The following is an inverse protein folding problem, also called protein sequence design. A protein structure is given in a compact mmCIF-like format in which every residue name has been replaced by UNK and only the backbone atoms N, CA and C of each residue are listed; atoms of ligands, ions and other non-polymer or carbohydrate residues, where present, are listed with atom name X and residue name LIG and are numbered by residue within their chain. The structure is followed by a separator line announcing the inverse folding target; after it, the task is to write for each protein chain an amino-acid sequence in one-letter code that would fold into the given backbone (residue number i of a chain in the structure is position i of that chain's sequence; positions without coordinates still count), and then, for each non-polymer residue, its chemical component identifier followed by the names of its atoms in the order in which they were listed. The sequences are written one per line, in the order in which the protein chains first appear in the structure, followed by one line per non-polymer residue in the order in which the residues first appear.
data_IF_420071029459
#
_entry.id   IF_420071029459
#
_cell.length_a   1.000
_cell.length_b   1.000
_cell.length_c   1.000
_cell.angle_alpha   90.00
_cell.angle_beta   90.00
_cell.angle_gamma   90.00
#
_symmetry.space_group_name_H-M   'P 1'
#
loop_
_entity.id
_entity.type
_entity.pdbx_description
1 polymer ?
#
# COMPACT_ATOMS: atom_id res chain seq x y z
N UNK A 1 22.63 13.36 -59.59
CA UNK A 1 21.80 13.92 -60.97
C UNK A 1 23.19 12.79 -61.31
N UNK A 2 22.76 11.76 -61.80
CA UNK A 2 23.62 10.55 -62.51
C UNK A 2 24.08 9.07 -61.80
N UNK A 3 23.40 8.03 -61.89
CA UNK A 3 23.77 6.81 -63.04
C UNK A 3 24.99 6.89 -63.31
N UNK A 4 25.49 6.04 -63.28
CA UNK A 4 25.24 4.22 -63.01
C UNK A 4 26.24 3.17 -63.81
N UNK A 5 26.90 2.19 -63.41
CA UNK A 5 27.63 1.29 -64.10
C UNK A 5 27.62 0.15 -62.97
N UNK A 6 27.78 -1.28 -63.38
CA UNK A 6 27.65 -2.55 -63.93
C UNK A 6 27.95 -3.43 -63.13
N UNK A 7 27.49 -4.90 -63.15
CA UNK A 7 27.06 -5.46 -64.58
C UNK A 7 26.79 -6.83 -64.18
N UNK A 8 26.04 -7.18 -65.39
CA UNK A 8 25.27 -8.43 -65.97
C UNK A 8 26.31 -9.48 -66.36
N UNK A 9 26.40 -11.01 -65.93
CA UNK A 9 26.11 -12.19 -66.14
C UNK A 9 26.28 -13.43 -65.71
N UNK A 10 25.75 -14.81 -65.33
CA UNK A 10 25.64 -15.31 -66.72
C UNK A 10 24.55 -16.77 -66.25
N UNK A 11 23.97 -17.11 -67.60
CA UNK A 11 22.91 -17.93 -67.57
C UNK A 11 23.61 -19.88 -67.26
N UNK A 12 22.76 -20.74 -66.83
CA UNK A 12 22.26 -21.63 -67.24
C UNK A 12 21.47 -22.45 -67.34
N UNK A 13 20.76 -23.22 -68.36
CA UNK A 13 19.28 -23.65 -68.68
C UNK A 13 19.53 -25.20 -68.72
N UNK A 14 18.45 -25.53 -68.51
CA UNK A 14 17.46 -26.94 -69.26
C UNK A 14 15.63 -27.00 -68.65
N UNK A 15 15.08 -27.80 -69.42
CA UNK A 15 14.41 -26.98 -69.78
C UNK A 15 13.04 -29.15 -69.46
N UNK A 16 11.49 -28.99 -69.74
CA UNK A 16 10.76 -29.64 -68.99
C UNK A 16 9.85 -30.42 -68.84
N UNK A 17 9.03 -31.74 -68.03
CA UNK A 17 8.37 -32.38 -68.47
C UNK A 17 6.94 -32.20 -67.74
N UNK A 18 5.94 -31.83 -68.25
CA UNK A 18 4.53 -32.30 -68.14
C UNK A 18 4.28 -33.65 -67.46
N UNK A 19 3.17 -33.64 -66.80
CA UNK A 19 2.16 -34.29 -65.79
C UNK A 19 1.34 -34.14 -65.05
N UNK A 20 -0.21 -34.16 -65.29
CA UNK A 20 -1.61 -34.62 -65.04
C UNK A 20 -2.05 -33.85 -63.82
N UNK A 21 -3.60 -33.10 -64.07
CA UNK A 21 -3.98 -32.83 -62.83
C UNK A 21 -4.55 -34.29 -62.46
N UNK A 22 -5.22 -33.97 -61.04
CA UNK A 22 -5.98 -34.61 -60.06
C UNK A 22 -6.84 -33.28 -59.52
N UNK A 23 -8.12 -33.36 -59.52
CA UNK A 23 -9.30 -33.10 -58.86
C UNK A 23 -9.39 -34.00 -57.68
N UNK A 24 -9.47 -32.88 -56.24
CA UNK A 24 -10.91 -32.81 -55.75
C UNK A 24 -10.97 -32.69 -54.30
N UNK A 25 -11.79 -32.01 -53.99
CA UNK A 25 -12.82 -31.89 -52.99
C UNK A 25 -11.76 -30.81 -51.42
N UNK A 26 -12.70 -29.31 -51.73
CA UNK A 26 -13.51 -28.70 -50.51
C UNK A 26 -13.74 -28.94 -49.99
N UNK A 27 -13.22 -29.46 -48.81
CA UNK A 27 -13.92 -29.64 -47.46
C UNK A 27 -14.03 -28.41 -46.49
N UNK A 28 -15.25 -28.08 -47.16
CA UNK A 28 -15.69 -26.76 -46.16
C UNK A 28 -16.14 -27.14 -44.95
N UNK A 29 -14.79 -26.52 -43.81
CA UNK A 29 -15.20 -26.63 -42.00
C UNK A 29 -16.13 -26.07 -41.97
N UNK A 30 -16.94 -26.57 -41.46
CA UNK A 30 -18.38 -25.78 -40.93
C UNK A 30 -17.72 -24.76 -40.11
N UNK A 31 -18.45 -23.80 -40.76
CA UNK A 31 -17.70 -22.43 -39.32
C UNK A 31 -19.08 -23.02 -38.44
N UNK A 32 -18.59 -23.38 -37.13
CA UNK A 32 -19.35 -23.27 -36.05
C UNK A 32 -19.51 -22.13 -35.41
N UNK A 33 -20.92 -21.93 -35.60
CA UNK A 33 -21.14 -20.54 -35.14
C UNK A 33 -21.13 -20.74 -33.85
N UNK A 34 -20.35 -20.00 -32.85
CA UNK A 34 -20.35 -20.07 -31.89
C UNK A 34 -21.31 -18.71 -31.53
N UNK A 35 -22.96 -19.32 -31.38
CA UNK A 35 -23.58 -18.75 -30.66
C UNK A 35 -23.87 -18.17 -29.36
N UNK A 36 -23.04 -17.54 -28.98
CA UNK A 36 -22.49 -16.93 -27.20
C UNK A 36 -24.43 -16.42 -26.91
N UNK A 37 -24.80 -17.92 -26.60
CA UNK A 37 -26.03 -17.58 -25.89
C UNK A 37 -26.05 -16.37 -24.69
N UNK A 38 -26.58 -15.58 -24.63
CA UNK A 38 -26.08 -14.28 -23.20
C UNK A 38 -26.33 -15.52 -22.13
N UNK A 39 -25.27 -15.16 -21.49
CA UNK A 39 -24.48 -15.91 -20.17
C UNK A 39 -25.44 -15.52 -19.22
N UNK A 40 -26.27 -15.89 -18.30
CA UNK A 40 -27.56 -15.56 -18.12
C UNK A 40 -26.69 -15.66 -16.26
N UNK A 41 -26.48 -13.65 -16.42
CA UNK A 41 -25.94 -13.75 -15.11
C UNK A 41 -26.11 -13.51 -13.80
N UNK A 42 -25.93 -14.80 -12.82
CA UNK A 42 -26.61 -15.06 -11.23
C UNK A 42 -26.28 -14.12 -10.76
N UNK A 43 -27.35 -13.21 -10.31
CA UNK A 43 -27.70 -12.18 -9.80
C UNK A 43 -26.84 -12.68 -7.80
N UNK A 44 -26.98 -13.65 -7.69
CA UNK A 44 -26.78 -14.56 -6.16
C UNK A 44 -25.21 -14.64 -6.51
N UNK A 45 -24.05 -14.11 -7.64
CA UNK A 45 -22.80 -14.28 -7.66
C UNK A 45 -22.44 -12.81 -7.13
N UNK A 46 -22.87 -11.61 -7.16
CA UNK A 46 -22.91 -10.19 -6.70
C UNK A 46 -23.31 -9.90 -5.54
N UNK A 47 -23.86 -10.68 -4.60
CA UNK A 47 -24.58 -10.17 -3.82
C UNK A 47 -23.53 -10.24 -2.24
N UNK A 48 -23.43 -9.21 -1.96
CA UNK A 48 -22.12 -9.31 -0.77
C UNK A 48 -22.57 -9.76 0.36
N UNK A 49 -21.83 -10.88 1.10
CA UNK A 49 -21.90 -11.04 2.46
C UNK A 49 -22.25 -10.24 3.58
N UNK A 50 -23.32 -9.85 3.94
CA UNK A 50 -24.02 -8.59 4.83
C UNK A 50 -23.16 -8.60 5.65
N UNK A 51 -23.00 -9.43 6.79
CA UNK A 51 -22.33 -9.20 7.65
C UNK A 51 -21.04 -9.24 7.95
N UNK A 52 -20.23 -9.82 6.65
CA UNK A 52 -18.81 -9.22 6.50
C UNK A 52 -18.68 -7.83 5.94
N UNK A 53 -19.22 -7.43 5.38
CA UNK A 53 -19.95 -6.02 4.57
C UNK A 53 -20.09 -4.87 5.85
N UNK A 54 -20.76 -5.23 6.88
CA UNK A 54 -21.11 -4.85 8.03
C UNK A 54 -19.92 -4.38 8.72
N UNK A 55 -19.72 -5.47 9.49
CA UNK A 55 -18.45 -5.67 9.62
C UNK A 55 -17.08 -4.87 9.69
N UNK A 56 -16.92 -5.01 8.51
CA UNK A 56 -16.01 -4.17 7.87
C UNK A 56 -16.01 -2.73 8.00
N UNK A 57 -17.50 -2.48 7.16
CA UNK A 57 -17.59 -0.95 7.59
C UNK A 57 -17.06 -0.40 8.72
N UNK A 58 -17.57 -1.03 10.26
CA UNK A 58 -17.76 -0.85 10.90
C UNK A 58 -16.21 -0.42 11.88
N UNK A 59 -15.80 -1.71 11.59
CA UNK A 59 -14.15 -1.92 12.24
C UNK A 59 -13.13 -1.22 11.59
N UNK A 60 -13.28 -1.47 9.78
CA UNK A 60 -12.07 -0.07 9.24
C UNK A 60 -12.07 1.22 9.28
N UNK A 61 -13.68 1.14 9.40
CA UNK A 61 -14.29 2.41 9.48
C UNK A 61 -13.81 3.13 10.53
N UNK A 62 -14.09 2.53 11.99
CA UNK A 62 -13.45 3.21 12.95
C UNK A 62 -12.48 3.51 12.80
N UNK A 63 -11.33 2.68 12.31
CA UNK A 63 -9.80 3.12 12.80
C UNK A 63 -9.78 4.21 11.15
N UNK A 64 -10.45 3.96 10.26
CA UNK A 64 -10.42 4.79 9.71
C UNK A 64 -10.36 6.39 9.77
N UNK A 65 -11.49 6.50 10.67
CA UNK A 65 -11.97 7.81 11.10
C UNK A 65 -10.70 8.28 12.10
N UNK A 66 -9.98 8.12 12.74
CA UNK A 66 -9.08 8.33 13.98
C UNK A 66 -7.56 8.20 12.79
N UNK A 67 -7.27 7.45 11.80
CA UNK A 67 -6.73 7.61 10.73
C UNK A 67 -6.51 9.02 10.36
N UNK A 68 -7.61 9.43 9.65
CA UNK A 68 -8.30 10.36 9.07
C UNK A 68 -8.05 11.20 9.85
N UNK A 69 -8.96 11.53 11.01
CA UNK A 69 -7.78 13.09 12.33
C UNK A 69 -6.06 12.82 12.05
N UNK A 70 -5.40 11.92 12.13
CA UNK A 70 -4.32 12.21 12.73
C UNK A 70 -3.97 13.30 11.47
N UNK A 71 -4.11 12.46 9.93
CA UNK A 71 -3.72 13.47 8.57
C UNK A 71 -4.38 14.54 8.45
N UNK A 72 -5.86 15.28 8.63
CA UNK A 72 -6.55 16.46 8.03
C UNK A 72 -6.82 17.34 9.37
N UNK A 73 -7.03 16.14 10.74
CA UNK A 73 -7.06 17.33 11.83
C UNK A 73 -6.54 16.57 13.18
N UNK A 74 -5.32 17.14 13.13
CA UNK A 74 -4.67 16.55 13.89
C UNK A 74 -4.64 17.60 15.35
N UNK A 75 -4.93 16.41 16.56
CA UNK A 75 -4.48 17.07 17.51
C UNK A 75 -5.99 17.87 17.79
N UNK A 76 -7.41 17.32 17.19
CA UNK A 76 -8.62 17.24 17.35
C UNK A 76 -9.16 16.13 18.18
N UNK A 77 -9.58 16.32 19.12
CA UNK A 77 -10.13 14.85 19.86
C UNK A 77 -11.91 14.34 19.01
N UNK A 78 -11.85 13.18 19.06
CA UNK A 78 -13.56 12.88 18.12
C UNK A 78 -13.51 12.03 18.76
N UNK A 79 -12.96 11.15 19.69
CA UNK A 79 -13.54 10.38 20.76
C UNK A 79 -13.32 10.86 22.29
N UNK A 80 -13.50 12.05 22.40
CA UNK A 80 -13.59 12.36 23.71
C UNK A 80 -12.22 12.10 24.61
N UNK A 81 -12.65 11.98 26.14
CA UNK A 81 -11.16 12.05 27.32
C UNK A 81 -10.56 10.81 26.55
N UNK A 82 -10.87 9.65 25.97
CA UNK A 82 -9.74 8.51 25.28
C UNK A 82 -9.05 8.91 24.28
N UNK A 83 -9.92 9.66 23.77
CA UNK A 83 -9.21 10.32 22.34
C UNK A 83 -7.81 11.28 22.86
N UNK A 84 -8.15 12.05 23.73
CA UNK A 84 -7.31 12.82 24.53
C UNK A 84 -5.98 12.53 25.29
N UNK A 85 -6.15 11.65 25.94
CA UNK A 85 -5.20 10.63 26.82
C UNK A 85 -4.33 10.06 25.34
N UNK A 86 -4.94 9.18 24.62
CA UNK A 86 -4.23 8.84 23.17
C UNK A 86 -3.00 9.99 22.53
N UNK A 87 -3.99 11.12 22.28
CA UNK A 87 -2.83 11.71 21.53
C UNK A 87 -1.85 12.54 22.53
N UNK A 88 -2.50 12.90 23.93
CA UNK A 88 -1.69 13.21 24.46
C UNK A 88 0.01 12.51 24.81
N UNK A 89 -0.53 11.42 25.01
CA UNK A 89 0.53 10.11 24.59
C UNK A 89 1.54 10.62 23.85
N UNK A 90 0.81 10.56 22.26
CA UNK A 90 1.46 10.28 21.04
C UNK A 90 2.19 11.79 20.79
N UNK A 91 1.85 12.62 21.71
CA UNK A 91 2.07 14.06 21.12
C UNK A 91 4.09 14.46 21.30
N UNK A 92 4.37 14.94 20.29
CA UNK A 92 5.70 15.05 20.40
C UNK A 92 5.66 16.32 21.08
N UNK A 93 6.86 16.47 22.19
CA UNK A 93 7.02 17.83 22.93
C UNK A 93 7.84 18.40 22.26
N UNK A 94 8.63 18.04 21.11
CA UNK A 94 9.27 18.88 20.11
C UNK A 94 8.43 19.99 19.35
N UNK A 95 7.03 19.21 18.92
CA UNK A 95 6.23 20.08 17.66
C UNK A 95 5.14 21.18 18.66
N UNK A 96 5.11 21.41 19.45
CA UNK A 96 4.16 21.95 20.54
C UNK A 96 5.04 22.89 21.65
N UNK A 97 6.23 23.23 21.47
CA UNK A 97 7.22 24.38 22.02
C UNK A 97 6.78 25.36 22.29
N UNK A 98 6.13 25.37 22.95
CA UNK A 98 5.36 27.20 23.23
C UNK A 98 6.40 28.27 23.50
N UNK A 99 7.24 28.04 23.81
CA UNK A 99 8.21 28.97 23.92
C UNK A 99 8.90 29.87 22.92
N UNK A 100 9.25 28.77 21.84
CA UNK A 100 9.77 29.60 20.29
C UNK A 100 8.56 30.35 19.81
N UNK A 101 7.35 30.55 20.31
CA UNK A 101 6.17 31.44 19.30
C UNK A 101 6.22 30.90 17.92
N UNK A 102 5.30 29.69 18.00
CA UNK A 102 5.06 28.80 17.11
C UNK A 102 3.62 28.18 17.14
N UNK A 103 2.33 28.88 17.23
CA UNK A 103 1.05 28.60 17.62
C UNK A 103 0.64 27.40 15.86
N UNK A 104 1.16 26.42 15.90
CA UNK A 104 -0.36 26.02 14.99
C UNK A 104 -1.05 25.28 16.60
N UNK A 105 -2.34 26.27 16.67
CA UNK A 105 -3.28 25.89 17.34
C UNK A 105 -3.94 24.54 17.46
N UNK A 106 -3.80 24.12 16.08
CA UNK A 106 -4.61 22.86 15.58
C UNK A 106 -3.96 21.94 15.03
N UNK A 107 -2.62 21.46 14.65
CA UNK A 107 -2.23 20.65 14.09
C UNK A 107 -2.29 20.53 12.66
N UNK A 108 -3.53 20.81 11.94
CA UNK A 108 -4.25 20.34 10.60
C UNK A 108 -2.78 21.16 9.50
N UNK A 109 -3.23 20.78 8.26
CA UNK A 109 -2.79 20.61 6.88
C UNK A 109 -2.02 22.18 7.02
N UNK A 110 -2.48 22.97 7.66
CA UNK A 110 -2.27 24.57 7.44
C UNK A 110 -1.42 24.88 8.40
N UNK A 111 -0.80 23.98 9.83
CA UNK A 111 0.39 23.90 10.23
C UNK A 111 1.54 24.15 9.22
N UNK A 112 1.38 23.46 7.98
CA UNK A 112 2.75 23.16 7.68
C UNK A 112 2.97 24.53 6.44
N UNK A 113 3.97 25.69 7.21
CA UNK A 113 4.07 26.45 6.82
C UNK A 113 5.29 26.66 5.60
N UNK A 114 5.60 27.82 5.19
CA UNK A 114 6.68 27.58 3.52
C UNK A 114 8.15 27.92 4.37
N UNK A 115 7.79 28.43 5.76
CA UNK A 115 9.17 29.26 6.69
C UNK A 115 9.28 28.19 7.44
N UNK A 116 9.45 26.78 7.53
CA UNK A 116 9.51 25.76 8.41
C UNK A 116 11.42 25.00 8.28
N UNK A 117 11.94 26.00 9.45
CA UNK A 117 13.20 25.91 9.48
C UNK A 117 13.14 24.12 10.10
N UNK A 118 14.41 24.06 10.08
CA UNK A 118 15.23 22.34 10.84
C UNK A 118 15.35 23.00 12.36
N UNK A 119 15.23 24.53 12.99
CA UNK A 119 15.07 25.10 13.82
C UNK A 119 13.32 24.77 14.42
N UNK A 120 12.61 24.27 13.73
CA UNK A 120 10.94 23.72 14.02
C UNK A 120 10.84 22.62 14.54
N UNK A 121 11.58 21.32 13.75
CA UNK A 121 11.67 20.24 14.39
C UNK A 121 10.41 19.61 14.55
N UNK A 122 9.87 19.56 12.84
CA UNK A 122 8.35 19.28 12.42
C UNK A 122 8.73 17.76 12.59
N UNK A 123 9.29 16.81 12.86
CA UNK A 123 9.55 15.48 12.52
C UNK A 123 8.47 14.60 13.09
N UNK A 124 8.02 15.40 14.54
CA UNK A 124 7.20 14.59 15.35
C UNK A 124 5.56 15.10 14.41
N UNK A 125 5.56 15.75 13.81
CA UNK A 125 4.26 15.83 12.68
C UNK A 125 4.24 15.44 11.70
N UNK A 126 5.55 15.50 10.98
CA UNK A 126 5.68 14.36 9.60
C UNK A 126 5.39 12.86 9.74
N UNK A 127 5.96 12.65 10.84
CA UNK A 127 5.94 10.98 11.15
C UNK A 127 4.15 10.78 11.47
N UNK A 128 3.60 11.59 12.68
CA UNK A 128 1.86 11.59 12.64
C UNK A 128 1.13 11.34 11.30
N UNK A 129 1.81 13.04 10.50
CA UNK A 129 0.57 12.83 9.05
C UNK A 129 1.09 11.64 8.27
N UNK A 130 2.37 11.03 7.78
CA UNK A 130 2.75 10.11 7.60
C UNK A 130 1.92 8.75 7.97
N UNK A 131 2.09 8.30 9.08
CA UNK A 131 1.92 7.21 9.95
C UNK A 131 0.31 7.08 9.55
N UNK A 132 -0.54 8.29 10.29
CA UNK A 132 -2.02 8.60 9.91
C UNK A 132 -2.49 8.61 8.35
N UNK A 133 -1.64 8.76 7.30
CA UNK A 133 -1.71 8.27 5.81
C UNK A 133 -1.48 7.35 5.53
N UNK A 134 -0.53 6.32 5.82
CA UNK A 134 -0.02 4.76 5.89
C UNK A 134 -1.10 4.33 6.48
N UNK A 135 -1.83 4.38 7.80
CA UNK A 135 -2.84 3.60 8.29
C UNK A 135 -4.20 3.75 7.49
N UNK A 136 -4.28 4.89 7.09
CA UNK A 136 -6.03 5.27 6.54
C UNK A 136 -5.58 4.64 5.21
N UNK A 137 -4.38 4.17 4.44
CA UNK A 137 -4.75 3.43 3.00
C UNK A 137 -4.86 1.82 3.49
N UNK A 138 -3.88 2.05 4.92
CA UNK A 138 -4.40 0.17 5.08
C UNK A 138 -5.99 0.05 5.14
N UNK A 139 -6.74 0.75 5.93
CA UNK A 139 -8.17 1.12 6.46
C UNK A 139 -9.02 0.72 4.91
N UNK A 140 -8.46 1.97 4.02
CA UNK A 140 -8.55 2.02 2.60
C UNK A 140 -8.78 1.11 1.28
N UNK A 141 -8.03 0.22 1.84
CA UNK A 141 -7.48 -1.55 0.92
C UNK A 141 -8.80 -2.23 1.36
N UNK A 142 -9.35 -2.13 2.84
CA UNK A 142 -10.52 -3.13 3.21
C UNK A 142 -11.66 -2.14 2.33
N UNK A 143 -11.94 -1.31 2.99
CA UNK A 143 -12.95 -0.35 2.58
C UNK A 143 -13.82 -0.07 1.11
N UNK A 144 -12.11 0.48 0.05
CA UNK A 144 -12.33 0.63 -1.21
C UNK A 144 -13.13 -0.12 -1.85
N UNK A 145 -13.10 -1.70 -2.05
CA UNK A 145 -14.06 -2.64 -3.02
C UNK A 145 -15.02 -2.91 -2.18
N UNK A 146 -15.69 -2.80 -1.01
CA UNK A 146 -16.72 -2.81 -0.90
C UNK A 146 -17.90 -1.56 -0.75
N UNK A 147 -17.14 -0.23 -0.81
CA UNK A 147 -17.80 0.85 -0.60
C UNK A 147 -18.48 1.18 -2.12
N UNK A 148 -17.35 1.15 -3.14
CA UNK A 148 -16.96 1.12 -4.87
C UNK A 148 -17.51 0.14 -5.66
N UNK A 149 -17.86 -0.71 -5.05
CA UNK A 149 -17.65 -3.08 -5.27
C UNK A 149 -17.01 -2.61 -6.81
N UNK A 150 -15.61 -3.16 -7.32
CA UNK A 150 -15.19 -3.11 -8.63
C UNK A 150 -15.65 -3.63 -9.97
N UNK A 151 -15.85 -3.19 -10.58
CA UNK A 151 -16.10 -3.70 -12.03
C UNK A 151 -15.83 -4.99 -12.24
N UNK A 152 -16.56 -5.77 -12.74
CA UNK A 152 -16.05 -7.37 -12.91
C UNK A 152 -16.35 -8.33 -11.56
N UNK A 153 -16.04 -7.35 -10.04
CA UNK A 153 -15.64 -8.26 -9.05
C UNK A 153 -17.16 -9.19 -8.89
N UNK A 154 -16.73 -10.27 -8.12
CA UNK A 154 -17.81 -10.95 -7.73
C UNK A 154 -17.50 -11.94 -6.91
N UNK A 155 -18.27 -12.12 -5.84
CA UNK A 155 -17.84 -12.77 -4.29
C UNK A 155 -17.96 -14.10 -4.18
N UNK A 156 -18.59 -14.81 -5.02
CA UNK A 156 -18.72 -16.09 -5.42
C UNK A 156 -17.34 -16.60 -6.02
N UNK A 157 -17.00 -15.35 -6.91
CA UNK A 157 -15.69 -16.46 -7.28
C UNK A 157 -14.35 -16.39 -6.58
N UNK A 158 -14.21 -16.01 -5.38
CA UNK A 158 -13.14 -15.32 -4.61
C UNK A 158 -12.65 -14.28 -5.28
N UNK A 159 -13.08 -13.28 -5.72
CA UNK A 159 -12.04 -12.32 -5.82
C UNK A 159 -11.94 -11.13 -4.69
N UNK A 160 -12.61 -11.27 -3.78
CA UNK A 160 -11.70 -10.91 -2.52
C UNK A 160 -11.15 -11.43 -2.11
N UNK A 161 -10.89 -12.44 -1.84
CA UNK A 161 -10.18 -13.48 -1.02
C UNK A 161 -8.63 -13.18 -1.20
N UNK A 162 -7.73 -13.19 -1.71
CA UNK A 162 -6.48 -12.65 -1.76
C UNK A 162 -6.22 -11.04 -0.75
N UNK A 163 -7.21 -10.08 -1.09
CA UNK A 163 -7.57 -8.87 -0.01
C UNK A 163 -7.76 -9.52 1.47
N UNK A 164 -8.70 -9.99 1.51
CA UNK A 164 -8.77 -10.17 2.97
C UNK A 164 -8.27 -11.30 3.75
N UNK A 165 -7.69 -11.96 2.64
CA UNK A 165 -6.34 -12.98 3.63
C UNK A 165 -5.06 -11.77 4.34
N UNK A 166 -4.80 -10.86 3.16
CA UNK A 166 -4.16 -10.32 3.44
C UNK A 166 -4.13 -9.13 4.66
N UNK A 167 -5.60 -8.67 4.62
CA UNK A 167 -6.09 -8.01 5.92
C UNK A 167 -6.31 -8.32 6.95
N UNK A 168 -6.75 -9.88 7.04
CA UNK A 168 -6.06 -11.02 8.33
C UNK A 168 -4.91 -11.06 8.84
N UNK A 169 -4.21 -10.89 7.92
CA UNK A 169 -2.53 -10.85 8.27
C UNK A 169 -1.73 -9.42 9.19
N UNK A 170 -2.50 -8.33 8.38
CA UNK A 170 -2.48 -6.75 8.46
C UNK A 170 -3.14 -6.95 9.88
N UNK A 171 -4.22 -7.12 10.37
CA UNK A 171 -5.02 -6.52 11.25
C UNK A 171 -4.34 -7.30 12.59
N UNK A 172 -3.64 -8.69 12.19
CA UNK A 172 -3.57 -9.51 13.58
C UNK A 172 -1.63 -8.78 13.73
N UNK A 173 -1.24 -8.46 12.90
CA UNK A 173 0.17 -7.02 13.07
C UNK A 173 -0.06 -6.00 14.01
N UNK A 174 -1.26 -5.81 13.06
CA UNK A 174 -1.66 -4.23 14.10
C UNK A 174 -1.72 -4.54 15.79
N UNK A 175 -2.79 -5.44 15.53
CA UNK A 175 -3.09 -5.99 16.67
C UNK A 175 -2.43 -6.13 17.98
N UNK A 176 -0.78 -6.90 17.55
CA UNK A 176 -0.05 -7.46 18.10
C UNK A 176 1.25 -6.37 18.63
N UNK A 177 0.98 -5.24 17.53
CA UNK A 177 2.08 -3.83 17.68
C UNK A 177 1.07 -2.90 19.01
N UNK A 178 -0.37 -2.69 18.87
CA UNK A 178 -0.56 -2.42 19.51
C UNK A 178 -0.60 -2.93 21.26
N UNK A 179 -0.58 -3.96 21.31
CA UNK A 179 -0.67 -5.24 22.27
C UNK A 179 0.81 -5.18 22.81
N UNK A 180 1.55 -4.98 22.30
CA UNK A 180 3.21 -4.74 22.56
C UNK A 180 3.28 -3.57 23.63
N UNK A 181 2.72 -2.37 23.00
CA UNK A 181 2.51 -0.86 23.41
C UNK A 181 1.54 -0.47 24.78
N UNK A 182 0.19 -1.73 24.88
CA UNK A 182 -0.50 -1.21 26.25
C UNK A 182 0.24 -2.02 27.13
N UNK A 183 0.74 -2.68 27.06
CA UNK A 183 0.97 -3.55 28.52
C UNK A 183 1.78 -2.48 29.16
N UNK A 184 2.62 -2.11 28.68
CA UNK A 184 4.03 -1.59 29.42
C UNK A 184 4.05 0.22 29.56
N UNK A 185 3.87 0.60 28.52
CA UNK A 185 3.91 2.28 27.84
C UNK A 185 2.49 2.79 27.99
N UNK A 186 1.64 2.99 27.40
CA UNK A 186 0.06 3.08 27.07
C UNK A 186 -0.90 3.25 28.36
N UNK A 187 -0.46 2.43 29.35
CA UNK A 187 -0.80 1.87 30.37
C UNK A 187 -0.28 2.79 31.68
N UNK A 188 0.43 3.03 31.34
CA UNK A 188 1.36 3.46 32.40
C UNK A 188 1.23 4.85 32.20
N UNK A 189 1.23 5.17 31.39
CA UNK A 189 0.58 6.71 30.79
C UNK A 189 -1.07 6.88 30.81
N UNK A 190 -2.20 5.89 31.03
CA UNK A 190 -3.40 6.22 31.37
C UNK A 190 -4.28 6.82 29.70
N UNK A 191 -3.39 5.88 28.91
CA UNK A 191 -3.58 6.11 27.24
C UNK A 191 -3.95 4.99 26.69
N UNK A 192 -4.20 4.03 27.44
CA UNK A 192 -4.39 2.48 26.32
C UNK A 192 -6.38 2.11 26.29
N UNK A 193 -6.79 2.71 26.96
CA UNK A 193 -8.38 2.68 26.44
C UNK A 193 -8.71 2.49 25.24
N UNK A 194 -8.47 3.53 24.43
CA UNK A 194 -8.72 3.58 23.03
C UNK A 194 -7.75 2.65 22.21
N UNK A 195 -6.28 2.39 22.16
CA UNK A 195 -5.68 1.36 21.68
C UNK A 195 -6.23 0.04 22.35
N UNK A 196 -6.64 -0.45 23.09
CA UNK A 196 -7.73 -1.07 23.56
C UNK A 196 -8.89 -1.67 22.76
N UNK A 197 -9.53 -0.77 22.14
CA UNK A 197 -10.47 -0.75 21.52
C UNK A 197 -10.11 -1.20 20.06
N UNK A 198 -9.31 -0.71 19.38
CA UNK A 198 -8.30 -0.92 18.04
C UNK A 198 -7.83 -2.44 18.03
N UNK A 199 -7.73 -2.73 19.38
CA UNK A 199 -7.43 -4.14 19.67
C UNK A 199 -8.46 -4.80 18.94
N UNK A 200 -9.78 -4.51 19.66
CA UNK A 200 -10.76 -5.25 19.85
C UNK A 200 -11.35 -5.68 18.22
N UNK A 201 -11.63 -4.54 17.82
CA UNK A 201 -11.68 -4.10 16.04
C UNK A 201 -11.09 -4.73 15.56
N UNK A 202 -10.06 -5.49 15.16
CA UNK A 202 -9.18 -5.37 14.63
C UNK A 202 -9.22 -7.05 14.72
N UNK A 203 -9.65 -7.12 15.76
CA UNK A 203 -9.48 -9.24 16.16
C UNK A 203 -11.49 -9.48 15.91
N UNK A 204 -11.88 -8.44 15.76
CA UNK A 204 -13.36 -9.03 15.58
C UNK A 204 -13.54 -9.13 13.80
N UNK A 205 -13.01 -7.70 13.58
CA UNK A 205 -12.65 -8.01 12.27
C UNK A 205 -12.03 -9.25 11.51
N UNK A 206 -11.00 -9.71 12.25
CA UNK A 206 -10.18 -10.93 12.11
C UNK A 206 -10.86 -12.16 11.37
N UNK A 207 -12.04 -12.25 12.71
CA UNK A 207 -12.18 -13.53 13.08
C UNK A 207 -14.06 -13.24 11.90
N UNK A 208 -14.35 -12.57 11.41
CA UNK A 208 -15.39 -12.26 10.52
C UNK A 208 -14.62 -12.44 9.00
N UNK A 209 -13.51 -11.91 8.81
CA UNK A 209 -13.05 -12.41 7.40
C UNK A 209 -12.72 -14.06 6.97
N UNK A 210 -11.79 -14.51 8.55
CA UNK A 210 -11.79 -15.80 8.42
C UNK A 210 -12.68 -16.54 8.25
N UNK A 211 -13.82 -16.39 9.10
CA UNK A 211 -14.94 -17.25 8.81
C UNK A 211 -15.73 -17.49 7.48
N UNK A 212 -15.52 -16.12 6.80
CA UNK A 212 -15.91 -15.72 5.95
C UNK A 212 -14.89 -16.55 4.29
N UNK A 213 -13.87 -16.73 4.73
CA UNK A 213 -12.21 -17.37 3.82
C UNK A 213 -13.08 -18.51 4.41
N UNK A 214 -13.20 -19.23 5.15
CA UNK A 214 -13.56 -20.42 5.41
C UNK A 214 -14.70 -21.37 4.71
N UNK A 215 -15.37 -20.59 5.10
CA UNK A 215 -17.18 -20.66 4.53
C UNK A 215 -17.06 -20.80 3.12
N UNK A 216 -16.38 -20.00 2.43
CA UNK A 216 -16.30 -20.00 0.92
C UNK A 216 -15.51 -21.54 0.43
N UNK A 217 -14.70 -21.61 0.79
CA UNK A 217 -13.81 -22.72 0.14
C UNK A 217 -14.58 -24.19 -0.43
N UNK A 218 -16.11 -24.23 -0.39
CA UNK A 218 -17.18 -24.78 -0.75
C UNK A 218 -18.12 -24.74 -1.89
N UNK A 219 -18.53 -23.40 -1.57
CA UNK A 219 -19.04 -22.77 -2.37
C UNK A 219 -18.76 -21.73 -3.75
N UNK A 220 -17.16 -21.81 -3.97
CA UNK A 220 -16.96 -20.88 -5.19
C UNK A 220 -17.52 -21.69 -6.36
N UNK A 221 -17.56 -20.57 -7.81
CA UNK A 221 -17.94 -21.02 -8.54
C UNK A 221 -17.26 -20.50 -9.81
N UNK A 222 -16.79 -21.43 -10.71
CA UNK A 222 -15.60 -21.29 -11.43
C UNK A 222 -16.05 -20.23 -12.59
N UNK A 223 -15.54 -19.00 -13.06
CA UNK A 223 -15.74 -18.31 -14.10
C UNK A 223 -15.85 -18.77 -15.28
N UNK A 224 -16.01 -18.45 -16.54
CA UNK A 224 -16.08 -18.58 -17.79
C UNK A 224 -14.47 -18.46 -18.40
N UNK A 225 -14.17 -19.30 -19.06
CA UNK A 225 -13.02 -19.24 -19.54
C UNK A 225 -13.03 -18.21 -20.60
N UNK A 226 -11.31 -17.27 -20.15
CA UNK A 226 -11.23 -15.76 -21.41
C UNK A 226 -10.37 -16.00 -21.79
N UNK A 227 -10.26 -15.97 -23.10
CA UNK A 227 -9.20 -15.53 -23.62
C UNK A 227 -7.84 -14.67 -23.09
N UNK A 228 -6.64 -15.09 -22.76
CA UNK A 228 -6.00 -14.12 -22.00
C UNK A 228 -4.95 -13.80 -23.47
N UNK A 229 -4.10 -12.21 -22.94
CA UNK A 229 -3.60 -11.88 -23.28
C UNK A 229 -1.93 -12.69 -24.67
N UNK A 230 -1.88 -12.42 -25.34
CA UNK A 230 -1.17 -13.39 -26.11
C UNK A 230 0.28 -13.19 -25.08
N UNK A 231 1.04 -14.59 -25.45
CA UNK A 231 1.86 -14.68 -24.63
C UNK A 231 2.09 -15.03 -23.01
N UNK A 232 0.46 -15.12 -22.67
CA UNK A 232 0.22 -15.31 -20.85
C UNK A 232 -0.54 -16.52 -20.64
N UNK A 233 0.09 -17.51 -19.44
CA UNK A 233 -0.51 -18.33 -18.95
C UNK A 233 -0.85 -18.11 -17.75
N UNK A 234 -2.52 -19.30 -17.54
CA UNK A 234 -3.11 -19.15 -16.31
C UNK A 234 -1.79 -18.96 -14.98
N UNK A 235 -1.13 -19.73 -14.96
CA UNK A 235 -0.21 -19.13 -14.16
C UNK A 235 1.11 -17.92 -14.00
N UNK A 236 0.98 -16.99 -15.17
CA UNK A 236 1.41 -15.72 -15.07
C UNK A 236 1.00 -14.81 -13.78
N UNK A 237 2.10 -14.04 -13.73
CA UNK A 237 1.92 -12.68 -13.12
C UNK A 237 0.97 -11.87 -13.98
N UNK A 238 0.39 -11.09 -13.34
CA UNK A 238 -0.81 -10.07 -13.91
C UNK A 238 -0.09 -8.90 -15.09
N UNK A 239 1.26 -8.62 -14.07
CA UNK A 239 1.44 -7.22 -15.01
C UNK A 239 3.42 -7.68 -14.14
N UNK A 240 4.32 -7.87 -15.42
CA UNK A 240 5.53 -7.63 -15.12
C UNK A 240 5.83 -5.99 -14.59
N UNK A 241 5.41 -5.07 -15.71
CA UNK A 241 5.83 -4.41 -15.46
C UNK A 241 5.21 -3.42 -13.23
N UNK A 242 3.83 -3.83 -13.01
CA UNK A 242 3.80 -3.66 -11.93
C UNK A 242 4.46 -4.24 -10.74
N UNK A 243 4.53 -5.58 -11.42
CA UNK A 243 5.39 -6.28 -10.35
C UNK A 243 6.92 -5.86 -10.22
N UNK A 244 7.02 -5.39 -10.92
CA UNK A 244 9.32 -4.84 -11.34
C UNK A 244 9.18 -3.64 -10.60
N UNK A 245 8.22 -2.92 -10.72
CA UNK A 245 7.94 -1.80 -10.01
C UNK A 245 7.62 -2.05 -8.34
N UNK A 246 6.68 -2.63 -8.27
CA UNK A 246 6.04 -2.66 -6.60
C UNK A 246 7.50 -3.42 -6.18
N UNK A 247 8.20 -4.20 -6.53
CA UNK A 247 9.89 -5.25 -6.00
C UNK A 247 10.15 -4.34 -5.85
N UNK A 248 11.28 -3.27 -6.70
CA UNK A 248 11.71 -2.07 -6.59
C UNK A 248 11.26 -0.98 -5.32
N UNK A 249 10.34 -0.68 -5.47
CA UNK A 249 9.84 0.61 -3.95
C UNK A 249 9.87 0.28 -3.16
N UNK A 250 9.06 -0.98 -3.02
CA UNK A 250 8.48 -1.83 -1.86
C UNK A 250 10.24 -2.34 -0.90
N UNK A 251 10.80 -3.04 -1.95
CA UNK A 251 11.81 -3.58 -1.36
C UNK A 251 13.01 -2.36 -0.07
N UNK A 252 12.56 -1.16 -0.95
CA UNK A 252 13.63 0.28 -0.48
C UNK A 252 12.52 0.56 1.12
N UNK A 253 11.50 0.70 0.42
CA UNK A 253 10.31 0.92 2.06
C UNK A 253 10.40 -0.13 2.82
N UNK A 254 10.55 -1.62 2.25
CA UNK A 254 10.99 -2.83 3.35
C UNK A 254 12.18 -2.28 4.30
N UNK A 255 13.55 -2.07 3.60
CA UNK A 255 14.87 -2.12 4.38
C UNK A 255 14.26 -0.65 5.33
N UNK A 256 13.58 0.71 5.14
CA UNK A 256 13.89 1.29 5.52
C UNK A 256 13.14 1.36 6.87
N UNK A 257 11.34 1.15 6.75
CA UNK A 257 10.88 1.03 7.80
C UNK A 257 10.73 -0.61 8.41
N UNK A 258 10.99 -1.13 7.90
CA UNK A 258 11.91 -2.28 8.85
C UNK A 258 13.22 -2.44 9.73
N UNK A 259 14.34 -1.32 9.58
CA UNK A 259 15.16 -0.84 10.29
C UNK A 259 13.74 0.24 11.49
N UNK A 260 13.54 0.92 10.63
CA UNK A 260 12.37 2.07 12.16
C UNK A 260 11.52 1.41 12.87
N UNK A 261 11.06 0.05 12.64
CA UNK A 261 10.45 -0.85 13.39
C UNK A 261 10.98 -1.62 14.29
N UNK A 262 12.28 -2.45 13.82
CA UNK A 262 13.29 -3.20 14.96
C UNK A 262 14.24 -2.42 15.56
N UNK A 263 14.88 -1.89 14.83
CA UNK A 263 16.11 -0.77 14.98
C UNK A 263 15.69 0.58 14.72
N UNK A 264 15.41 0.67 15.81
CA UNK A 264 15.04 3.08 15.29
C UNK A 264 16.49 3.32 15.89
N UNK A 265 16.76 4.10 15.01
CA UNK A 265 17.88 5.06 15.08
C UNK A 265 18.97 4.45 14.79
N UNK A 266 18.77 3.12 14.01
CA UNK A 266 20.39 2.60 13.37
C UNK A 266 20.87 3.61 12.18
N UNK A 267 21.84 3.29 12.11
CA UNK A 267 22.45 4.35 10.75
C UNK A 267 22.49 2.87 9.86
N UNK A 268 22.21 3.05 8.54
CA UNK A 268 22.05 1.85 7.04
C UNK A 268 23.01 2.76 6.63
N UNK A 269 24.58 2.41 6.67
CA UNK A 269 25.82 3.04 6.18
C UNK A 269 25.58 2.71 4.05
N UNK A 270 24.32 1.61 3.65
CA UNK A 270 24.62 1.84 2.53
C UNK A 270 23.50 1.77 1.54
N UNK A 271 22.87 3.05 2.03
CA UNK A 271 21.49 4.30 1.59
C UNK A 271 22.24 5.14 1.89
N UNK A 272 22.20 6.32 0.72
CA UNK A 272 22.67 7.79 1.57
C UNK A 272 22.69 8.04 3.00
N UNK A 273 23.17 9.06 2.74
CA UNK A 273 23.52 9.19 4.81
C UNK A 273 22.36 9.80 5.06
N UNK A 274 21.52 8.35 5.89
CA UNK A 274 19.87 9.04 6.09
C UNK A 274 20.00 9.52 7.48
N UNK A 275 20.27 10.47 7.80
CA UNK A 275 20.81 11.33 9.34
C UNK A 275 19.68 12.14 9.32
N UNK A 276 19.16 12.61 7.92
CA UNK A 276 18.23 13.63 8.24
C UNK A 276 16.61 13.03 8.81
N UNK A 277 16.39 11.81 7.89
CA UNK A 277 15.13 11.07 7.68
C UNK A 277 15.42 10.67 9.32
N UNK A 278 16.38 10.12 10.10
CA UNK A 278 16.23 9.64 11.97
C UNK A 278 16.27 10.81 12.66
N UNK A 279 16.29 12.04 12.06
CA UNK A 279 16.34 13.54 13.12
C UNK A 279 14.97 14.02 12.80
N UNK A 280 14.13 13.36 11.69
CA UNK A 280 12.85 14.10 11.53
C UNK A 280 11.85 12.74 11.48
N UNK A 281 12.54 11.90 12.31
CA UNK A 281 11.65 10.38 12.66
C UNK A 281 11.64 10.92 14.42
N UNK A 282 12.43 11.55 14.89
CA UNK A 282 12.82 11.65 16.38
C UNK A 282 13.87 10.33 16.53
N UNK A 283 14.23 9.38 15.85
CA UNK A 283 14.85 8.55 16.11
C UNK A 283 16.27 8.48 16.66
N UNK A 284 17.14 9.61 16.54
CA UNK A 284 18.23 9.87 17.21
C UNK A 284 18.00 10.23 18.87
N UNK A 285 16.96 10.60 18.82
CA UNK A 285 16.29 11.23 20.18
C UNK A 285 15.83 10.20 20.87
N UNK A 286 14.86 9.61 20.49
CA UNK A 286 14.14 8.32 21.25
C UNK A 286 15.47 6.62 21.53
N UNK A 287 16.08 6.86 20.00
CA UNK A 287 16.65 5.47 20.17
C UNK A 287 18.11 5.92 19.42
N UNK A 288 19.31 6.99 19.96
CA UNK A 288 20.45 7.58 19.89
C UNK A 288 21.20 6.50 19.72
N UNK A 289 22.29 5.84 18.77
CA UNK A 289 23.20 4.75 18.17
C UNK A 289 23.76 4.87 19.37
N UNK A 290 24.50 3.44 19.92
CA UNK A 290 25.12 3.27 21.01
C UNK A 290 26.73 3.90 21.19
N UNK A 291 27.24 4.42 21.81
CA UNK A 291 28.64 5.54 21.80
C UNK A 291 28.56 6.87 20.73
N UNK A 292 27.23 7.18 19.93
CA UNK A 292 27.03 8.45 19.48
C UNK A 292 27.01 9.71 19.97
N UNK A 293 27.47 10.72 19.72
CA UNK A 293 27.37 11.84 20.51
C UNK A 293 26.00 12.07 20.75
N UNK A 294 24.85 11.96 20.25
CA UNK A 294 23.81 12.37 20.51
C UNK A 294 23.41 10.95 21.68
N UNK A 295 23.77 9.73 21.54
CA UNK A 295 23.58 9.42 23.39
C UNK A 295 24.16 9.65 24.18
N UNK A 296 25.48 10.61 24.10
CA UNK A 296 25.71 10.99 25.31
C UNK A 296 24.66 12.55 25.33
N UNK A 297 24.21 13.03 24.78
CA UNK A 297 22.98 14.23 24.72
C UNK A 297 21.85 14.07 25.19
N UNK A 298 20.95 13.17 24.37
CA UNK A 298 19.91 12.98 24.58
C UNK A 298 19.54 11.45 25.29
N UNK A 299 20.62 10.80 26.01
CA UNK A 299 20.35 9.67 26.71
C UNK A 299 19.45 9.67 27.98
N UNK A 300 19.62 10.84 28.09
CA UNK A 300 18.32 10.73 29.58
C UNK A 300 17.47 11.18 29.81
N UNK A 301 16.95 11.61 28.38
CA UNK A 301 15.70 12.11 27.52
C UNK A 301 15.08 11.14 26.96
N UNK A 302 15.33 9.86 26.38
CA UNK A 302 14.98 8.79 26.25
C UNK A 302 13.50 8.37 26.24
N UNK A 303 13.62 8.36 27.88
CA UNK A 303 12.26 8.08 28.40
C UNK A 303 11.09 8.39 28.18
N UNK A 304 11.73 10.22 27.98
CA UNK A 304 10.30 11.12 27.88
C UNK A 304 9.68 11.00 25.99
N UNK A 305 10.62 10.54 25.30
CA UNK A 305 9.92 10.40 24.31
C UNK A 305 9.47 9.25 23.56
N UNK A 306 9.07 8.05 24.35
CA UNK A 306 8.41 7.10 24.12
C UNK A 306 7.25 7.10 23.04
N UNK A 307 6.24 8.39 23.23
CA UNK A 307 5.34 8.25 22.31
C UNK A 307 5.66 8.51 21.00
N UNK A 308 7.21 9.17 20.64
CA UNK A 308 7.22 9.62 19.57
C UNK A 308 8.25 8.36 19.13
N UNK A 309 8.95 7.36 20.04
CA UNK A 309 8.97 5.87 18.89
C UNK A 309 8.10 5.20 18.57
N UNK A 310 7.09 5.39 19.24
CA UNK A 310 5.60 4.75 19.27
C UNK A 310 5.13 4.55 17.66
N UNK A 311 5.20 6.50 17.80
CA UNK A 311 4.49 7.12 16.18
C UNK A 311 5.28 6.82 15.21
N UNK A 312 6.70 7.04 15.61
CA UNK A 312 7.61 6.31 14.77
C UNK A 312 7.19 4.95 13.99
N UNK A 313 7.56 4.12 14.73
CA UNK A 313 7.26 2.44 14.75
C UNK A 313 6.03 2.20 13.87
N UNK A 314 4.59 2.96 14.34
CA UNK A 314 3.43 2.65 13.58
C UNK A 314 3.41 2.88 12.40
N UNK A 315 4.39 4.35 12.07
CA UNK A 315 4.38 4.62 10.75
C UNK A 315 5.10 3.50 10.05
N UNK A 316 6.07 3.11 10.44
CA UNK A 316 6.93 2.29 9.27
C UNK A 316 6.01 0.79 9.66
N UNK A 317 4.95 0.24 10.33
CA UNK A 317 4.43 -0.69 10.48
C UNK A 317 3.65 -0.42 9.53
N UNK A 318 2.88 0.56 9.02
CA UNK A 318 1.48 0.80 8.18
C UNK A 318 2.14 0.45 6.47
N UNK A 319 3.46 1.17 7.18
CA UNK A 319 4.17 1.25 5.43
C UNK A 319 4.48 -0.11 5.14
N UNK A 320 5.23 -1.07 5.86
CA UNK A 320 5.01 -2.77 5.69
C UNK A 320 4.26 -3.38 5.32
N UNK A 321 3.15 -3.05 6.07
CA UNK A 321 1.50 -3.64 5.44
C UNK A 321 1.15 -3.20 3.90
N UNK A 322 1.41 -1.91 3.74
CA UNK A 322 1.43 -1.81 2.22
C UNK A 322 1.96 -2.48 1.64
N UNK A 323 3.08 -2.17 1.76
CA UNK A 323 4.53 -3.13 1.09
C UNK A 323 3.95 -4.58 0.53
N UNK A 324 2.98 -5.26 1.80
CA UNK A 324 2.54 -6.63 1.76
C UNK A 324 1.28 -7.03 0.71
N UNK A 325 0.80 -5.87 0.92
CA UNK A 325 -0.70 -6.04 -0.41
C UNK A 325 0.14 -5.82 -1.64
N UNK A 326 1.02 -4.84 -1.83
CA UNK A 326 1.69 -4.59 -2.99
C UNK A 326 2.11 -5.85 -3.52
N UNK A 327 2.93 -6.52 -2.19
CA UNK A 327 3.68 -7.87 -3.08
C UNK A 327 3.01 -9.02 -3.12
N UNK A 328 1.41 -8.80 -2.37
CA UNK A 328 0.79 -10.06 -2.76
C UNK A 328 0.24 -9.64 -4.30
N UNK A 329 -0.39 -8.50 -3.84
CA UNK A 329 -0.78 -8.32 -5.56
C UNK A 329 0.05 -8.56 -6.97
N UNK A 330 1.11 -8.28 -7.05
CA UNK A 330 1.92 -8.62 -7.86
C UNK A 330 2.77 -9.74 -7.79
N UNK A 331 2.95 -10.57 -6.78
CA UNK A 331 3.37 -12.01 -6.86
C UNK A 331 2.73 -13.46 -6.57
N UNK A 332 1.50 -12.88 -5.54
CA UNK A 332 0.90 -13.66 -4.76
C UNK A 332 -0.32 -13.91 -6.10
N UNK A 333 -0.58 -13.21 -6.98
CA UNK A 333 -2.09 -13.29 -7.92
C UNK A 333 -1.69 -13.35 -8.77
N UNK A 334 -2.49 -14.94 -9.88
CA UNK A 334 -2.16 -15.04 -10.96
C UNK A 334 -3.25 -14.66 -11.79
N UNK A 335 -3.19 -14.56 -13.27
CA UNK A 335 -3.96 -14.63 -14.05
C UNK A 335 -5.62 -15.28 -13.69
N UNK A 336 -5.08 -16.50 -13.53
CA UNK A 336 -6.11 -17.66 -13.48
C UNK A 336 -6.80 -18.13 -15.02
N UNK A 337 -7.46 -18.71 -15.00
CA UNK A 337 -8.57 -19.35 -16.29
C UNK A 337 -9.56 -18.09 -16.65
N UNK A 338 -10.31 -17.64 -15.64
CA UNK A 338 -11.76 -17.14 -15.86
C UNK A 338 -10.93 -15.40 -16.00
N UNK A 339 -9.78 -15.35 -15.93
CA UNK A 339 -9.54 -13.94 -16.02
C UNK A 339 -9.42 -12.86 -14.55
N UNK A 340 -9.74 -13.63 -13.58
CA UNK A 340 -10.27 -13.19 -11.95
C UNK A 340 -8.82 -12.61 -11.58
N UNK A 341 -7.86 -12.85 -11.90
CA UNK A 341 -6.91 -12.76 -11.45
C UNK A 341 -6.40 -10.86 -11.69
N UNK A 342 -6.94 -10.33 -12.83
CA UNK A 342 -6.45 -9.22 -13.14
C UNK A 342 -7.84 -8.76 -12.48
N UNK A 343 -9.14 -9.18 -12.13
CA UNK A 343 -9.82 -8.32 -10.96
C UNK A 343 -9.72 -7.91 -9.73
N UNK A 344 -8.69 -9.38 -9.28
CA UNK A 344 -8.38 -9.42 -7.53
C UNK A 344 -7.45 -8.34 -7.58
N UNK A 345 -6.30 -8.02 -8.17
CA UNK A 345 -4.92 -7.11 -8.71
C UNK A 345 -5.34 -6.07 -8.62
N UNK A 346 -6.30 -5.71 -9.73
CA UNK A 346 -6.76 -4.12 -10.03
C UNK A 346 -7.34 -3.74 -8.56
N UNK A 347 -8.57 -4.69 -7.82
CA UNK A 347 -8.42 -3.84 -6.58
C UNK A 347 -7.75 -3.50 -5.69
N UNK A 348 -6.54 -4.25 -5.07
CA UNK A 348 -5.15 -3.80 -4.72
C UNK A 348 -4.57 -2.59 -5.24
N UNK A 349 -4.53 -2.81 -6.35
CA UNK A 349 -3.52 -1.13 -7.45
C UNK A 349 -4.42 -0.14 -7.14
N UNK A 350 -6.01 -0.03 -7.08
CA UNK A 350 -6.76 0.95 -6.98
C UNK A 350 -6.34 1.49 -6.10
N UNK A 351 -6.64 0.78 -4.55
CA UNK A 351 -6.82 1.59 -3.49
C UNK A 351 -5.38 1.95 -3.30
N UNK A 352 -4.21 1.21 -3.54
CA UNK A 352 -2.68 1.91 -3.26
C UNK A 352 -2.58 3.00 -4.26
N UNK A 353 -2.99 2.88 -5.62
CA UNK A 353 -2.92 4.40 -6.21
C UNK A 353 -3.58 5.48 -5.69
N UNK A 354 -5.19 5.05 -5.13
CA UNK A 354 -5.30 6.85 -4.48
C UNK A 354 -4.68 6.56 -3.17
N UNK A 355 -4.13 5.96 -1.96
CA UNK A 355 -3.39 5.65 -0.88
C UNK A 355 -1.63 6.47 -1.54
N UNK A 356 -1.18 6.04 -2.19
CA UNK A 356 0.19 6.37 -2.41
C UNK A 356 0.17 7.95 -3.02
N UNK A 357 -0.64 8.03 -3.94
CA UNK A 357 -0.86 9.53 -4.46
C UNK A 357 -0.87 10.69 -3.15
N UNK A 358 -1.96 10.23 -1.96
CA UNK A 358 -2.24 10.88 -0.96
C UNK A 358 -0.70 10.94 0.04
N UNK A 359 -0.25 10.07 0.22
CA UNK A 359 1.02 9.98 0.81
C UNK A 359 2.48 10.85 -0.04
N UNK A 360 2.36 10.43 -1.24
CA UNK A 360 2.97 11.28 -2.74
C UNK A 360 2.85 13.33 -2.05
N UNK A 361 1.27 13.60 -1.73
CA UNK A 361 0.60 14.93 -1.45
C UNK A 361 1.16 15.22 -0.31
N UNK A 362 1.43 14.65 0.92
CA UNK A 362 2.06 14.62 1.85
C UNK A 362 3.42 14.85 2.30
N UNK A 363 4.23 14.03 1.29
CA UNK A 363 5.56 14.35 1.38
C UNK A 363 6.15 15.31 0.76
N UNK A 364 4.93 15.87 -0.84
CA UNK A 364 4.73 17.22 -1.33
C UNK A 364 4.88 18.81 -0.56
N UNK A 365 3.86 18.05 0.29
CA UNK A 365 3.90 19.50 1.59
C UNK A 365 4.75 19.77 2.33
N UNK A 366 5.32 18.74 2.83
CA UNK A 366 6.62 18.98 3.65
C UNK A 366 7.70 19.01 2.49
N UNK A 367 7.93 19.10 1.47
CA UNK A 367 9.02 19.27 0.75
C UNK A 367 9.99 20.60 0.65
N UNK A 368 8.64 22.01 1.40
CA UNK A 368 9.77 22.77 1.42
C UNK A 368 10.78 22.66 3.12
N UNK A 369 10.20 22.22 3.96
CA UNK A 369 10.78 21.71 5.34
C UNK A 369 11.61 21.16 4.78
N UNK A 370 11.69 20.00 3.87
CA UNK A 370 12.92 18.99 3.55
C UNK A 370 13.61 20.01 2.45
N UNK A 371 13.81 20.91 2.27
CA UNK A 371 14.50 21.78 1.44
C UNK A 371 16.07 21.87 2.46
N UNK A 372 16.43 21.51 3.65
CA UNK A 372 17.14 20.63 4.11
C UNK A 372 17.32 19.59 4.11
N UNK A 373 16.50 18.90 4.02
CA UNK A 373 16.59 17.06 3.37
C UNK A 373 17.22 16.51 2.77
N UNK A 374 17.80 15.43 2.98
CA UNK A 374 18.70 14.38 2.55
C UNK A 374 18.06 14.34 1.09
N UNK A 375 19.69 14.23 -0.12
CA UNK A 375 18.86 13.71 -1.17
C UNK A 375 17.76 12.37 -1.52
N UNK A 376 17.84 11.65 -0.18
CA UNK A 376 16.93 10.60 0.12
C UNK A 376 15.85 10.51 0.18
N UNK A 377 15.27 11.99 0.66
CA UNK A 377 13.87 12.31 0.42
C UNK A 377 13.47 12.97 -0.70
N UNK A 378 14.44 13.13 -1.46
CA UNK A 378 13.79 13.80 -2.58
C UNK A 378 14.03 12.09 -4.01
N UNK A 379 14.72 11.02 -3.36
CA UNK A 379 14.27 9.86 -4.07
C UNK A 379 13.74 8.95 -3.73
N UNK A 380 13.07 8.83 -2.27
CA UNK A 380 11.85 8.84 -1.62
C UNK A 380 10.45 8.67 -2.28
N UNK A 381 10.85 10.24 -2.45
CA UNK A 381 9.32 11.09 -3.12
C UNK A 381 9.20 10.83 -4.87
N UNK A 382 10.05 10.65 -5.39
CA UNK A 382 10.36 9.91 -6.78
C UNK A 382 9.83 8.42 -7.10
N UNK A 383 10.20 7.26 -6.05
CA UNK A 383 10.02 6.11 -6.28
C UNK A 383 8.95 6.36 -6.24
N UNK A 384 7.97 6.65 -4.46
CA UNK A 384 6.32 6.40 -4.25
C UNK A 384 5.57 6.99 -5.78
N UNK A 385 5.83 8.41 -5.99
CA UNK A 385 5.16 8.85 -7.50
C UNK A 385 5.22 7.93 -8.57
N UNK A 386 6.71 7.71 -9.23
CA UNK A 386 6.36 6.76 -9.97
C UNK A 386 5.28 5.49 -10.01
N UNK A 387 5.95 4.87 -8.98
CA UNK A 387 5.14 3.53 -8.02
C UNK A 387 3.12 3.96 -8.41
N UNK A 388 3.51 5.20 -7.67
CA UNK A 388 1.71 5.79 -7.48
C UNK A 388 1.39 5.40 -9.39
N UNK A 389 1.75 6.37 -9.77
CA UNK A 389 1.89 6.44 -11.57
C UNK A 389 1.62 4.98 -12.37
N UNK A 390 1.96 4.02 -11.91
CA UNK A 390 2.29 2.67 -12.58
C UNK A 390 0.93 2.30 -11.75
N UNK A 391 0.65 2.51 -10.52
CA UNK A 391 -0.22 1.57 -10.03
C UNK A 391 -1.77 2.24 -10.36
N UNK A 392 -2.07 3.49 -10.60
CA UNK A 392 -2.91 4.06 -10.90
C UNK A 392 -3.22 4.10 -12.77
N UNK A 393 -2.31 3.58 -13.30
CA UNK A 393 -2.41 3.35 -15.01
C UNK A 393 -2.93 2.04 -15.10
N UNK A 394 -2.44 0.90 -14.01
CA UNK A 394 -2.99 -0.59 -14.58
C UNK A 394 -4.03 -0.34 -13.58
N UNK A 395 -4.40 0.16 -12.52
CA UNK A 395 -5.69 -0.25 -11.54
C UNK A 395 -6.40 0.43 -12.48
N UNK A 396 -6.77 1.42 -12.87
CA UNK A 396 -7.68 2.35 -13.39
C UNK A 396 -7.80 2.19 -15.06
N UNK A 397 -7.01 1.75 -15.67
CA UNK A 397 -6.92 1.69 -16.93
C UNK A 397 -6.53 0.44 -17.15
#
# INVERSE_FOLDING_TARGET
MGKSKVAVAATTTSTPSSGKAVIDNKKAIPASSSTTAPLKENINDHLPPILLVFTVMVCSGFLFMYSFRDVFATGRTIGGYRDHAYLSFTNSLMFFNNEKGWKSTQGGLSAIMPITTDANNMGGLFVRKIGGAACLVVQLQKLWPIVFHPIDARWRRGHFNPLFATAIVSNLILAAFYGTYIVDDLQAAGADELPKLFVVALLVETVVMLYYLLSQKGTMTKGPAIALTEGKTHTSVVSRIVARTNFLVSTFVLLIAGRDLFFPGHILTFIPRDDIYLEWTGALIHSPPEDSPEAVEHGMEQAFFVGDKYMSQFMALNMLILCLYKFVAAFGIRYRSDGGGLVQARMIWKAQAVGGALIVYLFRLFANAASSASLDLRWHLMALAYETFILGLYGFF
#
